data_IF_622141256227
#
_entry.id   IF_622141256227
#
_cell.length_a   1.000
_cell.length_b   1.000
_cell.length_c   1.000
_cell.angle_alpha   90.00
_cell.angle_beta   90.00
_cell.angle_gamma   90.00
#
_symmetry.space_group_name_H-M   'P 1'
#
loop_
_entity.id
_entity.type
_entity.pdbx_description
1 polymer ?
#
# COMPACT_ATOMS: atom_id res chain seq x y z
N UNK A 1 0.07 7.62 -16.80
CA UNK A 1 -1.62 6.85 -15.93
C UNK A 1 -2.43 6.67 -16.63
N UNK A 2 -3.28 7.47 -17.35
CA UNK A 2 -4.63 7.04 -18.06
C UNK A 2 -4.26 5.63 -19.00
N UNK A 3 -3.27 6.08 -19.60
CA UNK A 3 -3.40 5.12 -21.08
C UNK A 3 -2.79 3.78 -20.29
N UNK A 4 -2.38 3.87 -19.43
CA UNK A 4 -1.53 2.43 -18.79
C UNK A 4 -3.24 1.88 -17.99
N UNK A 5 -3.87 2.13 -17.37
CA UNK A 5 -5.28 3.01 -16.79
C UNK A 5 -5.91 1.62 -18.12
N UNK A 6 -6.16 2.36 -19.14
CA UNK A 6 -6.52 1.85 -20.41
C UNK A 6 -6.53 0.39 -20.88
N UNK A 7 -5.18 0.39 -20.77
CA UNK A 7 -4.23 -0.80 -21.39
C UNK A 7 -5.42 -2.32 -20.79
N UNK A 8 -5.99 -2.47 -19.77
CA UNK A 8 -6.89 -3.45 -19.16
C UNK A 8 -5.64 -4.11 -18.96
N UNK A 9 -4.20 -4.38 -18.53
CA UNK A 9 -2.94 -5.00 -17.97
C UNK A 9 -3.56 -4.99 -16.48
N UNK A 10 -3.59 -5.64 -16.13
CA UNK A 10 -4.31 -6.73 -14.15
C UNK A 10 -2.96 -6.31 -13.58
N UNK A 11 -1.79 -5.62 -13.93
CA UNK A 11 -0.77 -4.73 -13.72
C UNK A 11 -0.96 -3.67 -13.00
N UNK A 12 -1.94 -3.04 -13.81
CA UNK A 12 -2.14 -1.82 -13.87
C UNK A 12 -3.39 -1.71 -13.02
N UNK A 13 -4.24 -2.59 -12.47
CA UNK A 13 -5.71 -2.25 -11.90
C UNK A 13 -5.69 -1.35 -10.54
N UNK A 14 -4.45 -1.65 -10.04
CA UNK A 14 -4.24 -0.28 -8.90
C UNK A 14 -4.42 1.14 -9.48
N UNK A 15 -4.33 1.54 -10.33
CA UNK A 15 -4.58 2.86 -11.42
C UNK A 15 -6.42 3.06 -11.27
N UNK A 16 -7.24 2.74 -10.63
CA UNK A 16 -8.63 2.33 -11.00
C UNK A 16 -8.92 2.38 -8.95
N UNK A 17 -8.31 2.48 -8.23
CA UNK A 17 -7.97 2.46 -6.53
C UNK A 17 -8.01 3.58 -6.07
N UNK A 18 -8.25 4.25 -5.13
CA UNK A 18 -8.47 5.36 -4.08
C UNK A 18 -7.03 5.76 -3.82
N UNK A 19 -6.45 6.68 -4.18
CA UNK A 19 -4.88 6.77 -4.19
C UNK A 19 -4.54 6.57 -2.52
N UNK A 20 -3.83 5.61 -2.34
CA UNK A 20 -3.31 4.94 -1.05
C UNK A 20 -1.98 4.52 -0.92
N UNK A 21 -1.62 4.02 0.40
CA UNK A 21 -0.36 3.32 0.27
C UNK A 21 -0.76 1.80 0.91
N UNK A 22 -0.36 1.35 0.13
CA UNK A 22 -0.43 0.01 0.23
C UNK A 22 1.15 -0.63 0.80
N UNK A 23 0.74 -1.42 2.27
CA UNK A 23 1.87 -1.63 3.22
C UNK A 23 1.83 -3.79 2.80
N UNK A 24 2.59 -3.82 3.01
CA UNK A 24 2.80 -5.92 2.87
C UNK A 24 4.32 -6.13 3.88
N UNK A 25 3.85 -6.79 4.50
CA UNK A 25 4.93 -7.85 5.53
C UNK A 25 5.41 -8.94 5.16
N UNK A 26 6.42 -10.04 5.08
CA UNK A 26 6.47 -11.03 4.78
C UNK A 26 7.11 -11.55 6.47
N UNK A 27 6.67 -12.07 7.46
CA UNK A 27 7.11 -12.65 8.39
C UNK A 27 6.40 -13.81 8.99
N UNK A 28 6.94 -14.47 9.82
CA UNK A 28 5.78 -15.05 10.92
C UNK A 28 4.67 -14.18 11.36
N UNK A 29 3.57 -14.89 11.45
CA UNK A 29 2.50 -14.17 11.97
C UNK A 29 2.56 -13.28 13.12
N UNK A 30 3.15 -13.29 14.02
CA UNK A 30 3.53 -12.25 15.22
C UNK A 30 4.37 -11.23 14.61
N UNK A 31 5.58 -11.61 13.93
CA UNK A 31 6.28 -10.42 13.28
C UNK A 31 5.41 -9.85 12.26
N UNK A 32 4.64 -10.28 11.89
CA UNK A 32 4.11 -9.71 10.66
C UNK A 32 3.37 -8.52 11.15
N UNK A 33 2.76 -8.80 12.20
CA UNK A 33 1.37 -7.91 12.60
C UNK A 33 2.04 -6.78 13.45
N UNK A 34 3.38 -7.40 13.90
CA UNK A 34 3.98 -6.41 14.65
C UNK A 34 4.89 -5.29 13.71
N UNK A 35 5.33 -5.87 12.40
CA UNK A 35 6.25 -4.90 11.39
C UNK A 35 4.85 -3.82 10.75
N UNK A 36 3.67 -4.58 10.99
CA UNK A 36 2.54 -3.68 10.15
C UNK A 36 2.43 -2.57 10.91
N UNK A 37 2.00 -2.84 12.67
CA UNK A 37 2.00 -1.78 13.26
C UNK A 37 2.82 -0.57 13.53
N UNK A 38 4.11 -0.87 13.67
CA UNK A 38 4.94 -0.38 13.31
C UNK A 38 4.96 0.51 12.28
N UNK A 39 5.18 0.13 11.34
CA UNK A 39 4.93 0.71 10.08
C UNK A 39 4.01 2.06 9.71
N UNK A 40 2.63 1.90 10.43
CA UNK A 40 1.32 2.26 10.57
C UNK A 40 1.61 3.91 11.31
N UNK A 41 1.71 3.09 12.83
CA UNK A 41 2.83 4.21 13.45
C UNK A 41 3.94 5.98 12.76
N UNK A 42 4.87 4.61 12.28
CA UNK A 42 5.85 5.99 11.73
C UNK A 42 5.38 6.73 10.25
N UNK A 43 3.94 6.59 9.79
CA UNK A 43 3.65 6.83 8.54
C UNK A 43 2.74 8.08 8.75
N UNK A 44 1.79 7.69 9.78
CA UNK A 44 0.89 8.49 10.42
C UNK A 44 1.61 10.63 10.75
N UNK A 45 3.18 10.61 10.62
CA UNK A 45 3.90 11.61 10.85
C UNK A 45 3.90 12.47 9.26
N UNK A 46 3.28 11.83 8.14
CA UNK A 46 3.83 11.85 7.22
C UNK A 46 2.13 12.13 6.06
N UNK A 47 1.00 11.64 6.59
CA UNK A 47 -0.50 11.62 6.51
C UNK A 47 -0.98 12.67 7.23
N UNK A 48 -0.34 13.44 8.07
CA UNK A 48 -1.35 14.44 9.06
C UNK A 48 -0.14 15.68 9.09
N UNK A 49 -0.65 16.43 8.85
CA UNK A 49 0.43 17.61 8.62
C UNK A 49 0.36 18.73 9.69
#
# INVERSE_FOLDING_TARGET
EEELRMSGDPKFSHLSEELHVEINAFATPAEAHARIAYALAELRRFLVP
#
